data_IF_200059018235
#
_entry.id   IF_200059018235
#
_cell.length_a   1.000
_cell.length_b   1.000
_cell.length_c   1.000
_cell.angle_alpha   90.00
_cell.angle_beta   90.00
_cell.angle_gamma   90.00
#
_symmetry.space_group_name_H-M   'P 1'
#
loop_
_entity.id
_entity.type
_entity.pdbx_description
1 polymer ?
#
# COMPACT_ATOMS: atom_id res chain seq x y z
N UNK A 1 -4.13 15.16 -5.61
CA UNK A 1 -2.99 14.47 -6.59
C UNK A 1 -1.87 13.53 -5.71
N UNK A 2 -1.87 12.48 -6.50
CA UNK A 2 -0.66 11.24 -5.31
C UNK A 2 0.50 12.14 -5.20
N UNK A 3 1.48 12.83 -4.84
CA UNK A 3 2.83 13.33 -4.66
C UNK A 3 3.47 13.16 -3.87
N UNK A 4 4.84 13.04 -3.64
CA UNK A 4 5.48 12.38 -2.50
C UNK A 4 5.51 13.87 -1.11
N UNK A 5 5.28 13.78 -0.59
CA UNK A 5 5.64 15.04 0.80
C UNK A 5 6.67 15.37 0.71
N UNK A 6 7.11 17.23 1.12
CA UNK A 6 8.57 17.23 1.12
C UNK A 6 9.42 16.41 2.19
N UNK A 7 8.93 15.88 2.87
CA UNK A 7 9.87 15.25 4.19
C UNK A 7 10.37 13.48 3.34
N UNK A 8 9.46 13.18 2.22
CA UNK A 8 9.92 11.91 1.59
C UNK A 8 11.30 11.19 1.30
N UNK A 9 12.10 12.78 0.96
CA UNK A 9 13.49 11.88 0.77
C UNK A 9 14.37 12.18 1.66
N UNK A 10 13.76 12.38 3.32
CA UNK A 10 14.59 12.59 4.01
C UNK A 10 14.77 11.64 5.02
N UNK A 11 12.90 10.04 4.71
CA UNK A 11 12.77 9.15 5.88
C UNK A 11 13.19 7.99 5.47
N UNK A 12 13.27 7.20 6.47
CA UNK A 12 12.72 5.83 6.10
C UNK A 12 12.08 5.57 6.07
N UNK A 13 11.63 4.21 5.79
CA UNK A 13 10.16 3.93 5.56
C UNK A 13 9.22 2.85 6.43
N UNK A 14 10.38 2.94 7.74
CA UNK A 14 10.03 1.77 9.26
C UNK A 14 10.99 2.10 9.89
N UNK A 15 11.21 1.35 11.00
CA UNK A 15 12.27 1.11 12.30
C UNK A 15 12.70 0.27 12.01
N UNK A 16 12.69 -0.59 10.92
CA UNK A 16 13.32 -2.17 10.22
C UNK A 16 14.59 -1.61 9.50
N UNK A 17 13.95 0.01 8.58
CA UNK A 17 15.11 -0.08 7.70
C UNK A 17 16.15 0.79 8.12
N UNK A 18 17.50 0.52 7.57
CA UNK A 18 18.60 1.70 8.14
C UNK A 18 19.29 2.68 7.53
N UNK A 19 18.70 2.72 5.86
CA UNK A 19 18.65 3.88 4.93
C UNK A 19 17.47 4.23 4.04
N UNK A 20 17.36 5.43 3.61
CA UNK A 20 16.19 5.98 3.13
C UNK A 20 16.09 4.95 1.67
N UNK A 21 14.72 5.19 0.96
CA UNK A 21 14.72 4.65 -0.12
C UNK A 21 15.48 5.42 -1.54
N UNK A 22 16.51 5.05 -2.37
CA UNK A 22 17.12 5.11 -3.33
C UNK A 22 16.50 5.56 -4.29
N UNK A 23 15.77 5.10 -4.69
CA UNK A 23 14.58 5.05 -5.70
C UNK A 23 13.40 5.86 -5.46
N UNK A 24 13.59 7.27 -7.45
CA UNK A 24 12.92 8.29 -6.73
C UNK A 24 11.81 7.99 -7.12
N UNK A 25 10.59 6.87 -7.93
CA UNK A 25 9.60 6.87 -8.02
C UNK A 25 8.56 6.05 -6.93
N UNK A 26 9.77 5.79 -5.42
CA UNK A 26 9.05 5.25 -4.56
C UNK A 26 8.21 5.21 -3.44
N UNK A 27 7.57 6.42 -3.52
CA UNK A 27 6.36 6.90 -3.37
C UNK A 27 5.28 6.51 -4.05
N UNK A 28 5.60 6.45 -5.69
CA UNK A 28 4.39 6.44 -6.64
C UNK A 28 4.14 4.48 -6.28
N UNK A 29 5.26 3.90 -6.16
CA UNK A 29 5.52 2.33 -6.33
C UNK A 29 4.73 2.11 -4.79
N UNK A 30 5.17 2.54 -3.52
CA UNK A 30 4.56 2.45 -2.39
C UNK A 30 2.78 2.33 -2.06
N UNK A 31 2.59 3.72 -3.06
CA UNK A 31 0.89 4.08 -2.82
C UNK A 31 0.35 3.06 -4.05
N UNK A 32 0.84 2.48 -5.15
CA UNK A 32 0.07 1.43 -5.95
C UNK A 32 0.20 0.52 -5.19
N UNK A 33 1.19 0.17 -4.15
CA UNK A 33 1.10 -1.60 -3.56
C UNK A 33 0.15 -1.07 -2.34
N UNK A 34 0.13 0.03 -1.83
CA UNK A 34 -1.17 0.30 -0.83
C UNK A 34 -2.22 0.16 -1.60
N UNK A 35 -2.85 0.70 -2.46
CA UNK A 35 -3.59 0.41 -3.09
C UNK A 35 -4.43 -0.95 -3.77
N UNK A 36 -3.08 -1.90 -4.51
CA UNK A 36 -3.55 -2.72 -4.51
C UNK A 36 -3.51 -3.87 -3.19
N UNK A 37 -2.95 -3.46 -2.02
CA UNK A 37 -3.14 -3.91 -0.81
C UNK A 37 -4.93 -3.59 -0.57
N UNK A 38 -5.35 -2.58 -0.52
CA UNK A 38 -6.67 -2.10 -0.50
C UNK A 38 -7.69 -3.01 -0.99
N UNK A 39 -7.33 -3.07 -1.71
CA UNK A 39 -8.75 -4.25 -2.65
C UNK A 39 -8.25 -5.39 -2.51
N UNK A 40 -6.95 -5.80 -2.04
CA UNK A 40 -6.82 -7.42 -2.05
C UNK A 40 -7.65 -7.90 -0.22
N UNK A 41 -7.60 -7.36 0.74
CA UNK A 41 -7.52 -7.31 2.42
C UNK A 41 -8.63 -5.92 2.77
N UNK A 42 -9.46 -5.00 1.93
CA UNK A 42 -10.12 -4.49 2.14
C UNK A 42 -11.85 -4.54 2.96
N UNK A 43 -11.78 -4.15 4.03
CA UNK A 43 -11.34 -2.88 4.94
C UNK A 43 -10.23 -2.87 5.59
N UNK A 44 -9.30 -2.18 5.59
CA UNK A 44 -8.44 -1.82 6.12
C UNK A 44 -7.66 -0.43 6.59
N UNK A 45 -7.58 -0.17 7.66
CA UNK A 45 -6.81 0.86 8.26
C UNK A 45 -5.18 1.40 8.33
N UNK A 46 -4.73 2.31 8.86
CA UNK A 46 -3.24 2.68 8.53
C UNK A 46 -2.26 1.90 9.69
N UNK A 47 -2.81 1.15 10.25
CA UNK A 47 -2.24 -0.03 11.55
C UNK A 47 -1.67 -0.96 11.28
N UNK A 48 -2.98 -1.71 10.14
CA UNK A 48 -2.58 -2.94 9.81
C UNK A 48 -1.56 -2.84 8.45
N UNK A 49 -2.17 -1.76 7.88
CA UNK A 49 -1.70 -1.47 6.55
C UNK A 49 0.19 -1.35 6.81
N UNK A 50 0.41 -0.60 8.13
CA UNK A 50 1.46 -0.42 8.44
C UNK A 50 2.52 -1.79 8.55
N UNK A 51 1.88 -2.54 8.88
CA UNK A 51 2.22 -3.96 9.45
C UNK A 51 2.50 -4.96 8.21
N UNK A 52 1.45 -4.74 7.24
CA UNK A 52 2.01 -5.05 5.86
C UNK A 52 3.39 -4.77 5.50
N UNK A 53 3.73 -3.53 5.59
CA UNK A 53 5.11 -3.06 5.21
C UNK A 53 5.90 -3.45 6.11
N UNK A 54 5.71 -3.70 7.25
CA UNK A 54 7.02 -4.17 8.50
C UNK A 54 8.19 -4.69 7.66
N UNK A 55 9.17 -5.23 8.58
CA UNK A 55 10.15 -6.19 8.39
C UNK A 55 11.11 -6.56 9.83
N UNK A 56 11.79 -7.53 9.91
CA UNK A 56 12.99 -8.20 11.01
C UNK A 56 13.10 -6.91 10.94
N UNK A 57 13.74 -6.33 12.20
CA UNK A 57 14.82 -4.93 12.50
C UNK A 57 15.81 -5.81 13.62
N UNK A 58 16.91 -5.63 12.69
CA UNK A 58 18.20 -5.80 13.40
C UNK A 58 18.35 -4.77 15.14
N UNK A 59 18.86 -5.13 15.99
CA UNK A 59 18.41 -4.98 17.62
C UNK A 59 19.96 -5.25 17.64
N UNK A 60 21.01 -5.08 17.11
CA UNK A 60 22.49 -5.60 17.30
C UNK A 60 22.55 -6.77 17.87
N UNK A 61 23.34 -6.39 18.91
CA UNK A 61 23.63 -8.48 20.20
C UNK A 61 22.36 -8.72 20.32
N UNK A 62 20.91 -8.05 20.27
CA UNK A 62 19.81 -9.22 20.40
C UNK A 62 19.05 -9.36 19.16
N UNK A 63 18.72 -10.68 19.86
CA UNK A 63 18.15 -11.11 18.25
C UNK A 63 16.77 -10.36 17.65
N UNK A 64 16.46 -10.42 16.14
CA UNK A 64 15.65 -9.73 15.39
C UNK A 64 14.31 -9.96 16.14
N UNK A 65 13.44 -8.93 15.50
CA UNK A 65 12.14 -8.78 15.92
C UNK A 65 11.29 -8.22 14.78
N UNK A 66 10.08 -8.98 14.21
CA UNK A 66 9.13 -8.38 12.96
C UNK A 66 8.87 -6.80 14.03
N UNK A 67 8.82 -5.66 13.36
CA UNK A 67 8.29 -4.67 13.46
C UNK A 67 7.50 -4.19 12.28
N UNK A 68 6.54 -3.59 12.86
CA UNK A 68 5.63 -2.43 11.84
C UNK A 68 6.46 -1.54 10.76
N UNK A 69 6.51 -1.65 9.33
CA UNK A 69 6.21 0.12 8.83
C UNK A 69 6.24 1.07 9.30
N UNK A 70 6.51 2.46 9.36
CA UNK A 70 6.20 3.73 9.16
C UNK A 70 4.46 4.10 8.65
N UNK A 71 3.69 3.97 9.99
CA UNK A 71 2.32 4.34 10.00
C UNK A 71 1.94 5.71 9.33
N UNK A 72 3.20 6.89 9.37
CA UNK A 72 2.99 7.92 8.89
C UNK A 72 2.77 7.94 7.43
N UNK A 73 3.65 7.30 6.70
CA UNK A 73 3.89 7.26 5.33
C UNK A 73 2.44 6.08 4.82
N UNK A 74 1.69 4.92 5.68
CA UNK A 74 0.96 4.22 4.87
C UNK A 74 -0.18 5.42 5.69
N UNK A 75 -0.46 6.27 6.75
CA UNK A 75 -1.79 6.98 6.37
C UNK A 75 -1.65 8.24 5.74
N UNK A 76 -0.58 8.69 4.97
CA UNK A 76 -0.94 9.54 4.01
C UNK A 76 -1.05 9.30 2.72
N UNK A 77 -0.42 8.23 2.49
CA UNK A 77 -1.14 7.43 1.07
C UNK A 77 -2.72 7.36 1.12
N UNK A 78 -2.58 6.45 2.45
CA UNK A 78 -4.33 6.24 2.21
C UNK A 78 -5.08 8.04 2.23
N UNK A 79 -4.65 8.92 2.97
CA UNK A 79 -5.10 10.51 2.84
C UNK A 79 -5.32 10.48 1.08
N UNK A 80 -4.15 10.97 0.75
CA UNK A 80 -4.14 11.22 -0.55
C UNK A 80 -4.66 9.94 -1.62
N UNK A 81 -5.15 8.71 -1.66
CA UNK A 81 -5.60 7.93 -2.62
C UNK A 81 -7.06 8.02 -2.48
N UNK A 82 -7.72 8.82 -1.07
CA UNK A 82 -8.74 8.90 -0.60
C UNK A 82 -9.38 10.62 -1.02
N UNK A 83 -8.11 11.25 -1.45
CA UNK A 83 -8.67 12.75 -2.07
C UNK A 83 -8.49 12.62 -3.52
N UNK A 84 -8.29 11.33 -4.24
CA UNK A 84 -8.25 11.21 -5.78
C UNK A 84 -9.06 10.26 -5.71
N UNK A 85 -10.27 9.87 -4.98
CA UNK A 85 -11.13 9.40 -5.21
C UNK A 85 -11.34 7.79 -5.21
N UNK A 86 -9.98 6.91 -4.97
CA UNK A 86 -9.74 5.71 -5.61
C UNK A 86 -9.97 4.69 -4.36
N UNK A 87 -10.58 5.40 -3.27
CA UNK A 87 -10.46 4.56 -1.89
C UNK A 87 -11.41 5.38 -0.68
N UNK A 88 -12.55 4.80 -0.26
CA UNK A 88 -13.50 5.60 0.31
C UNK A 88 -13.51 4.89 1.81
N UNK A 89 -13.75 5.55 2.90
CA UNK A 89 -13.87 4.80 4.30
C UNK A 89 -15.40 3.86 4.57
N UNK A 90 -14.62 2.92 4.98
CA UNK A 90 -16.30 1.98 5.32
C UNK A 90 -16.47 2.42 6.71
N UNK A 91 -17.84 2.38 6.80
CA UNK A 91 -18.45 2.60 8.04
C UNK A 91 -19.36 1.37 8.83
N UNK A 92 -19.12 1.38 10.05
CA UNK A 92 -20.46 0.14 10.74
C UNK A 92 -21.67 0.36 10.03
N UNK A 93 -22.67 -0.18 9.97
CA UNK A 93 -24.26 0.14 9.95
C UNK A 93 -24.57 0.97 10.85
N UNK A 94 -24.21 1.30 11.74
CA UNK A 94 -23.96 2.34 12.88
C UNK A 94 -23.58 3.82 12.43
N UNK A 95 -22.75 3.68 11.44
CA UNK A 95 -22.23 5.10 11.16
C UNK A 95 -21.07 5.85 12.81
N UNK A 96 -20.95 5.04 13.53
CA UNK A 96 -19.97 5.27 14.38
C UNK A 96 -18.58 5.04 14.26
N UNK A 97 -18.23 3.99 13.67
CA UNK A 97 -17.33 3.13 13.82
C UNK A 97 -16.47 3.08 12.37
N UNK A 98 -15.07 3.61 12.23
CA UNK A 98 -14.59 3.48 10.94
C UNK A 98 -13.76 2.29 11.01
N UNK A 99 -14.22 1.18 9.84
CA UNK A 99 -13.78 -0.26 10.18
C UNK A 99 -12.04 0.22 8.93
N UNK A 100 -12.21 0.89 8.40
CA UNK A 100 -10.74 1.33 7.18
C UNK A 100 -10.79 1.60 6.33
N UNK A 101 -10.50 1.54 4.94
CA UNK A 101 -10.69 1.78 4.05
C UNK A 101 -11.13 0.82 2.62
N UNK A 102 -11.93 1.01 2.07
CA UNK A 102 -12.45 0.16 0.54
C UNK A 102 -11.93 0.79 -0.94
N UNK A 103 -11.63 -0.29 -2.06
CA UNK A 103 -11.92 0.46 -3.27
C UNK A 103 -12.93 1.53 -3.39
N UNK A 104 -13.10 2.33 -4.01
CA UNK A 104 -14.52 2.51 -4.61
C UNK A 104 -14.38 1.81 -6.18
N UNK A 105 -15.42 2.35 -7.47
CA UNK A 105 -15.45 1.15 -8.28
C UNK A 105 -14.25 2.32 -9.10
N UNK A 106 -14.21 3.24 -9.11
CA UNK A 106 -12.93 4.04 -10.13
C UNK A 106 -11.71 3.38 -9.76
N UNK A 107 -11.22 2.86 -8.05
CA UNK A 107 -10.45 2.33 -7.84
C UNK A 107 -9.82 1.16 -8.34
N UNK A 108 -11.44 0.44 -8.41
CA UNK A 108 -11.37 -0.53 -9.11
C UNK A 108 -11.01 -1.11 -10.43
N UNK A 109 -12.00 -0.16 -11.47
CA UNK A 109 -11.64 0.18 -12.50
C UNK A 109 -10.23 0.64 -13.13
N UNK A 110 -9.03 0.84 -12.29
CA UNK A 110 -7.96 1.55 -12.54
C UNK A 110 -7.28 0.47 -12.44
N UNK A 111 -7.27 -0.62 -11.28
CA UNK A 111 -6.53 -1.48 -11.06
C UNK A 111 -6.94 -2.79 -11.83
N UNK A 112 -7.65 -3.58 -12.30
CA UNK A 112 -8.24 -4.06 -13.39
C UNK A 112 -7.81 -3.75 -15.01
N UNK A 113 -7.91 -2.50 -15.38
CA UNK A 113 -6.79 -1.83 -16.69
C UNK A 113 -5.51 -2.14 -16.47
N UNK A 114 -5.01 -1.38 -15.01
CA UNK A 114 -3.62 -2.32 -14.82
C UNK A 114 -3.10 -3.90 -15.42
N UNK A 115 -3.85 -4.45 -14.68
CA UNK A 115 -4.02 -5.74 -14.71
C UNK A 115 -4.12 -6.35 -16.40
N UNK A 116 -5.05 -6.03 -16.75
CA UNK A 116 -5.32 -6.20 -18.22
C UNK A 116 -4.20 -5.73 -19.00
N UNK A 117 -3.80 -5.06 -19.01
CA UNK A 117 -2.84 -4.34 -19.48
C UNK A 117 -1.23 -5.04 -19.85
N UNK A 118 -0.94 -5.77 -18.29
CA UNK A 118 0.13 -6.35 -18.41
C UNK A 118 -0.29 -7.80 -18.55
N UNK A 119 -1.47 -8.27 -18.83
CA UNK A 119 -2.19 -10.13 -18.75
C UNK A 119 -0.98 -10.53 -19.79
N UNK A 120 -0.60 -10.21 -21.37
CA UNK A 120 0.38 -10.86 -22.10
C UNK A 120 1.15 -11.21 -21.55
N UNK A 121 1.66 -10.14 -21.26
CA UNK A 121 3.48 -10.72 -20.48
C UNK A 121 3.29 -11.99 -19.21
N UNK A 122 2.32 -11.63 -18.45
CA UNK A 122 1.85 -12.51 -18.02
C UNK A 122 1.97 -13.91 -18.09
N UNK A 123 0.81 -14.09 -19.40
CA UNK A 123 0.92 -15.34 -20.14
C UNK A 123 1.97 -16.07 -20.58
N UNK A 124 3.23 -14.88 -21.08
CA UNK A 124 4.33 -15.55 -21.71
C UNK A 124 4.95 -16.24 -20.65
N UNK A 125 4.81 -15.49 -19.37
CA UNK A 125 5.96 -16.38 -18.59
C UNK A 125 4.79 -17.13 -17.85
N UNK A 126 4.39 -17.49 -17.72
CA UNK A 126 3.00 -18.20 -17.13
C UNK A 126 2.03 -19.05 -18.37
N UNK A 127 2.46 -19.93 -18.97
CA UNK A 127 1.34 -20.42 -20.37
C UNK A 127 0.29 -21.30 -19.94
N UNK A 128 -0.20 -21.62 -18.26
CA UNK A 128 -0.74 -22.15 -17.66
C UNK A 128 -2.33 -21.30 -17.65
N UNK A 129 -1.90 -19.68 -17.61
CA UNK A 129 -2.76 -18.29 -17.25
C UNK A 129 -3.77 -18.96 -18.40
N UNK A 130 -3.61 -19.06 -19.70
CA UNK A 130 -4.55 -19.07 -20.56
C UNK A 130 -6.00 -19.53 -20.36
N UNK A 131 -5.96 -20.56 -19.85
CA UNK A 131 -7.15 -21.43 -19.51
C UNK A 131 -7.98 -20.39 -18.34
N UNK A 132 -7.67 -19.69 -17.69
CA UNK A 132 -8.12 -18.53 -17.06
C UNK A 132 -8.97 -17.11 -17.10
#
# INVERSE_FOLDING_TARGET
>A
PISPPEWADYVKTGTHRERPPTQQDWWHIRSAAILRKVGLMGPIGANHMAQQFGGPKDRGVKQNRAVSGSRNIARTILQQLSECGLIESKMNLAGTVNLGRVLTSEGQKLLDNAAHSIRAVAEERYPGLAGY
#
